data_IF_328719132905
#
_entry.id   IF_328719132905
#
_cell.length_a   1.000
_cell.length_b   1.000
_cell.length_c   1.000
_cell.angle_alpha   90.00
_cell.angle_beta   90.00
_cell.angle_gamma   90.00
#
_symmetry.space_group_name_H-M   'P 1'
#
loop_
_entity.id
_entity.type
_entity.pdbx_description
1 polymer ?
#
# COMPACT_ATOMS: atom_id res chain seq x y z
N UNK A 1 -21.86 -12.75 9.74
CA UNK A 1 -20.00 -13.23 8.99
C UNK A 1 -19.40 -11.58 8.51
N UNK A 2 -18.64 -11.71 8.84
CA UNK A 2 -17.47 -10.33 8.56
C UNK A 2 -17.17 -10.97 6.84
N UNK A 3 -17.19 -10.00 6.34
CA UNK A 3 -17.17 -10.55 4.74
C UNK A 3 -15.32 -10.60 4.52
N UNK A 4 -14.60 -11.70 4.10
CA UNK A 4 -13.55 -12.01 4.50
C UNK A 4 -12.78 -11.69 3.23
N UNK A 5 -13.40 -10.93 2.40
CA UNK A 5 -12.74 -10.29 0.83
C UNK A 5 -12.88 -8.73 1.49
N UNK A 6 -13.02 -8.75 2.25
CA UNK A 6 -12.41 -6.53 2.53
C UNK A 6 -11.00 -6.68 3.27
N UNK A 7 -10.61 -5.83 2.02
CA UNK A 7 -9.44 -5.69 2.37
C UNK A 7 -9.40 -4.00 2.90
N UNK A 8 -9.65 -3.66 4.05
CA UNK A 8 -9.88 -2.68 5.11
C UNK A 8 -8.53 -2.27 5.85
N UNK A 9 -8.25 -1.30 5.40
CA UNK A 9 -6.60 -0.30 5.91
C UNK A 9 -6.78 0.95 6.66
N UNK A 10 -6.03 0.43 7.88
CA UNK A 10 -6.16 2.06 8.65
C UNK A 10 -4.60 3.08 8.18
N UNK A 11 -4.52 4.47 7.62
CA UNK A 11 -3.84 5.25 7.56
C UNK A 11 -3.19 5.30 8.77
N UNK A 12 -2.01 6.19 8.59
CA UNK A 12 -0.87 6.47 9.91
C UNK A 12 -1.52 7.48 10.44
N UNK A 13 -2.70 8.39 9.71
CA UNK A 13 -3.36 9.58 10.16
C UNK A 13 -5.02 8.91 10.89
N UNK A 14 -5.11 7.80 11.30
CA UNK A 14 -5.80 6.98 11.56
C UNK A 14 -7.32 7.09 11.00
N UNK A 15 -7.23 7.02 9.57
CA UNK A 15 -8.06 7.00 8.61
C UNK A 15 -8.53 5.50 8.23
N UNK A 16 -9.47 4.95 8.30
CA UNK A 16 -9.70 3.85 7.80
C UNK A 16 -10.36 3.89 6.18
N UNK A 17 -9.85 3.05 4.96
CA UNK A 17 -10.10 2.88 3.99
C UNK A 17 -10.46 1.95 3.15
N UNK A 18 -11.24 1.86 2.07
CA UNK A 18 -11.52 0.09 1.68
C UNK A 18 -11.07 0.35 0.80
N UNK A 19 -10.08 -0.75 0.48
CA UNK A 19 -9.76 -0.91 -0.93
C UNK A 19 -9.80 -2.46 -1.27
N UNK A 20 -10.74 -2.76 -0.95
CA UNK A 20 -11.54 -4.25 -1.59
C UNK A 20 -11.32 -4.23 -2.99
N UNK A 21 -11.99 -2.72 -3.80
CA UNK A 21 -11.80 -2.46 -4.94
C UNK A 21 -10.88 -1.61 -5.70
N UNK A 22 -10.19 -1.62 -4.86
CA UNK A 22 -9.00 -0.73 -5.19
C UNK A 22 -7.99 -0.85 -6.41
N UNK A 23 -7.83 -0.28 -7.28
CA UNK A 23 -6.59 -0.68 -8.17
C UNK A 23 -5.50 -0.09 -7.91
N UNK A 24 -4.24 -1.77 -8.41
CA UNK A 24 -3.19 -1.43 -7.91
C UNK A 24 -2.47 -1.02 -9.23
N UNK A 25 -2.22 0.42 -8.81
CA UNK A 25 -0.99 1.13 -9.90
C UNK A 25 0.25 1.05 -10.34
N UNK A 26 0.87 0.48 -8.81
CA UNK A 26 2.14 -0.22 -9.00
C UNK A 26 2.59 -0.63 -7.79
N UNK A 27 3.30 -1.88 -7.61
CA UNK A 27 3.55 -2.86 -6.75
C UNK A 27 5.15 -3.60 -6.74
N UNK A 28 5.88 -3.98 -5.50
CA UNK A 28 6.77 -4.78 -5.73
C UNK A 28 6.12 -6.21 -5.29
N UNK A 29 5.45 -7.08 -5.65
CA UNK A 29 4.91 -8.10 -4.74
C UNK A 29 5.75 -9.33 -5.46
N UNK A 30 6.54 -9.16 -5.91
CA UNK A 30 8.04 -10.08 -5.79
C UNK A 30 8.96 -10.26 -5.19
N UNK A 31 8.99 -9.74 -3.99
CA UNK A 31 9.73 -9.85 -2.62
C UNK A 31 8.16 -8.98 -1.83
N UNK A 32 7.79 -10.24 -0.85
CA UNK A 32 6.54 -9.42 -0.37
C UNK A 32 6.96 -9.06 1.10
N UNK A 33 7.94 -9.31 1.56
CA UNK A 33 8.44 -8.66 2.80
C UNK A 33 9.94 -8.14 2.79
N UNK A 34 10.39 -6.95 3.66
CA UNK A 34 11.32 -6.33 4.04
C UNK A 34 10.70 -5.00 3.19
N UNK A 35 12.06 -4.13 3.86
CA UNK A 35 11.81 -2.81 3.52
C UNK A 35 11.80 -1.88 1.83
N UNK A 36 11.41 -2.84 0.88
CA UNK A 36 11.80 -2.89 -0.56
C UNK A 36 10.53 -3.26 -0.89
N UNK A 37 9.70 -3.58 -0.10
CA UNK A 37 7.65 -3.92 -0.36
C UNK A 37 6.91 -2.54 -0.97
N UNK A 38 6.01 -2.13 -1.49
CA UNK A 38 5.42 -0.95 -1.63
C UNK A 38 4.21 -1.67 -2.58
N UNK A 39 3.08 -0.69 -2.24
CA UNK A 39 1.87 -0.80 -3.45
C UNK A 39 1.72 0.18 -3.25
N UNK A 40 1.23 0.89 -4.59
CA UNK A 40 0.55 2.07 -4.66
C UNK A 40 -0.92 1.71 -5.32
N UNK A 41 -2.16 2.22 -4.78
CA UNK A 41 -3.21 2.03 -4.93
C UNK A 41 -4.64 3.21 -5.05
N UNK A 42 -5.35 3.47 -6.39
CA UNK A 42 -6.51 4.22 -6.40
C UNK A 42 -7.34 3.53 -5.58
N UNK A 43 -8.18 4.13 -4.63
CA UNK A 43 -9.59 3.65 -4.12
C UNK A 43 -10.69 3.63 -4.77
N UNK A 44 -11.94 3.11 -4.99
CA UNK A 44 -12.69 3.07 -5.26
C UNK A 44 -13.23 4.80 -5.59
N UNK A 45 -13.22 5.32 -4.25
CA UNK A 45 -13.09 6.62 -3.79
C UNK A 45 -12.75 7.57 -4.55
N UNK A 46 -11.63 7.51 -5.43
CA UNK A 46 -10.70 7.93 -5.97
C UNK A 46 -9.33 8.96 -5.49
N UNK A 47 -9.36 7.57 -4.11
CA UNK A 47 -8.02 8.31 -2.82
C UNK A 47 -7.01 7.81 -3.75
N UNK A 48 -5.53 8.17 -3.82
CA UNK A 48 -4.40 7.34 -3.78
C UNK A 48 -3.69 7.12 -2.56
N UNK A 49 -3.53 5.55 -2.03
CA UNK A 49 -2.66 5.08 -1.44
C UNK A 49 -1.48 4.55 -1.14
N UNK A 50 -0.41 4.59 -0.92
CA UNK A 50 0.91 4.15 -0.10
C UNK A 50 0.72 3.15 0.72
N UNK A 51 1.02 1.96 -0.10
CA UNK A 51 0.86 0.85 1.27
C UNK A 51 2.53 0.84 1.03
N UNK A 52 3.13 0.53 2.23
CA UNK A 52 4.67 0.23 2.30
C UNK A 52 5.11 -0.68 3.56
N UNK A 53 6.00 -1.52 3.23
CA UNK A 53 6.87 -2.05 4.74
C UNK A 53 7.26 -1.97 5.29
N UNK A 54 7.95 -1.02 6.53
CA UNK A 54 8.72 -0.98 7.50
C UNK A 54 10.14 -1.70 7.89
N UNK A 55 10.55 -2.77 7.21
CA UNK A 55 11.25 -4.04 7.71
C UNK A 55 10.49 -4.97 8.19
N UNK A 56 9.21 -4.97 8.37
CA UNK A 56 8.91 -6.23 9.26
C UNK A 56 8.68 -7.34 8.50
N UNK A 57 9.29 -8.14 8.71
CA UNK A 57 9.75 -9.85 7.87
C UNK A 57 8.05 -10.82 8.68
N UNK A 58 7.34 -10.13 8.94
CA UNK A 58 5.72 -11.03 9.17
C UNK A 58 4.50 -10.59 8.37
N UNK A 59 5.01 -9.19 7.65
CA UNK A 59 3.92 -8.22 6.89
C UNK A 59 4.05 -8.23 5.64
N UNK A 60 3.51 -8.11 4.68
CA UNK A 60 3.78 -7.49 3.42
C UNK A 60 3.71 -6.30 3.27
N UNK A 61 2.68 -5.34 3.58
CA UNK A 61 2.61 -4.08 4.06
C UNK A 61 1.83 -3.57 5.33
N UNK A 62 2.41 -2.60 5.81
CA UNK A 62 2.16 -2.80 7.02
C UNK A 62 1.86 -0.79 7.64
N UNK A 63 2.33 -0.28 6.89
CA UNK A 63 1.90 1.57 6.76
C UNK A 63 1.46 1.88 5.76
N UNK A 64 0.17 2.30 5.88
CA UNK A 64 -0.58 3.10 4.50
C UNK A 64 -0.57 5.21 4.72
N UNK A 65 -0.59 4.94 3.63
CA UNK A 65 -0.82 7.26 3.87
C UNK A 65 -1.61 7.05 2.95
N UNK A 66 -2.47 8.15 2.61
CA UNK A 66 -3.05 8.94 1.73
C UNK A 66 -1.93 9.67 1.05
N UNK A 67 -1.84 9.87 -0.25
CA UNK A 67 -1.00 10.46 -1.05
C UNK A 67 -1.88 10.94 -2.29
N UNK A 68 -1.06 12.16 -2.74
CA UNK A 68 -1.55 13.02 -4.44
C UNK A 68 -1.36 12.27 -5.52
N UNK A 69 -2.35 12.28 -6.66
CA UNK A 69 -2.37 11.79 -7.64
C UNK A 69 -0.62 12.24 -8.36
N UNK A 70 -0.09 12.88 -7.82
CA UNK A 70 1.11 13.48 -8.80
C UNK A 70 2.46 12.86 -7.89
N UNK A 71 2.10 12.25 -7.25
CA UNK A 71 3.24 11.51 -5.86
C UNK A 71 3.02 9.76 -6.28
N UNK A 72 1.74 9.79 -6.26
CA UNK A 72 1.22 8.44 -6.72
C UNK A 72 2.02 7.40 -8.31
N UNK A 73 1.89 9.15 -9.11
CA UNK A 73 1.87 8.21 -10.77
C UNK A 73 3.78 8.61 -10.50
N UNK A 74 4.43 9.63 -9.96
CA UNK A 74 5.93 9.51 -10.16
C UNK A 74 6.55 8.93 -8.54
N UNK A 75 5.87 8.07 -8.08
CA UNK A 75 6.14 7.77 -7.01
C UNK A 75 7.90 6.93 -7.40
N UNK A 76 9.09 6.87 -6.80
CA UNK A 76 10.30 6.22 -6.60
C UNK A 76 10.39 5.42 -5.35
N UNK A 77 10.44 4.14 -5.16
CA UNK A 77 10.94 3.52 -4.22
C UNK A 77 12.31 3.76 -3.78
N UNK A 78 12.56 4.44 -2.63
CA UNK A 78 14.07 4.27 -1.78
C UNK A 78 14.90 3.34 -1.86
N UNK A 79 13.91 2.08 -1.34
CA UNK A 79 14.46 1.31 -1.50
C UNK A 79 14.91 0.00 -2.26
N UNK A 80 16.39 -0.55 -2.90
CA UNK A 80 15.79 -1.89 -3.46
C UNK A 80 16.38 -2.99 -2.45
N UNK A 81 16.07 -4.08 -3.39
CA UNK A 81 16.58 -5.43 -2.38
C UNK A 81 18.15 -5.38 -2.61
N UNK A 82 18.55 -5.36 -1.34
CA UNK A 82 20.20 -6.18 -1.55
C UNK A 82 20.43 -7.29 -1.12
N UNK A 83 20.66 -7.71 -2.60
CA UNK A 83 21.38 -9.34 -2.42
C UNK A 83 21.80 -9.83 -1.73
#
# INVERSE_FOLDING_TARGET
MKDKNLFLVTTQDNQQLDLTKAKELRSNNLYPFGKHNYAIYRSPEGLYVKGLNTGIGSHMLNTYTIITEAEALQYQHPYVREE
#
